data_IF_773291858673
#
_entry.id   IF_773291858673
#
_cell.length_a   1.000
_cell.length_b   1.000
_cell.length_c   1.000
_cell.angle_alpha   90.00
_cell.angle_beta   90.00
_cell.angle_gamma   90.00
#
_symmetry.space_group_name_H-M   'P 1'
#
loop_
_entity.id
_entity.type
_entity.pdbx_description
1 polymer ?
#
# COMPACT_ATOMS: atom_id res chain seq x y z
N UNK A 1 -20.55 3.44 -8.91
CA UNK A 1 -20.26 2.43 -7.64
C UNK A 1 -19.29 3.43 -6.62
N UNK A 2 -19.29 3.45 -5.61
CA UNK A 2 -18.51 4.00 -4.31
C UNK A 2 -18.10 2.77 -3.57
N UNK A 3 -16.74 2.74 -3.22
CA UNK A 3 -16.21 1.71 -2.10
C UNK A 3 -16.95 1.82 -1.08
N UNK A 4 -17.14 0.50 -0.17
CA UNK A 4 -17.78 0.14 1.26
C UNK A 4 -17.01 -0.27 1.74
N UNK A 5 -15.63 -0.53 1.96
CA UNK A 5 -14.13 -0.65 2.20
C UNK A 5 -13.13 -0.22 1.36
N UNK A 6 -12.10 0.62 2.56
CA UNK A 6 -11.00 1.51 1.71
C UNK A 6 -9.85 0.68 2.78
N UNK A 7 -8.43 -0.06 2.17
CA UNK A 7 -7.67 -0.06 2.74
C UNK A 7 -6.33 1.45 2.15
N UNK A 8 -6.35 2.30 3.32
CA UNK A 8 -6.30 3.32 3.37
C UNK A 8 -4.31 3.38 3.48
N UNK A 9 -4.09 2.40 3.64
CA UNK A 9 -2.37 2.25 3.93
C UNK A 9 -1.92 1.98 5.45
N UNK A 10 -0.22 2.36 5.65
CA UNK A 10 0.26 3.12 4.93
C UNK A 10 1.03 2.19 3.63
N UNK A 11 1.22 2.62 2.22
CA UNK A 11 2.38 2.10 1.38
C UNK A 11 3.32 1.16 2.10
N UNK A 12 3.87 0.10 1.92
CA UNK A 12 5.22 -1.01 2.63
C UNK A 12 4.02 -2.12 3.77
N UNK A 13 3.24 -1.94 3.31
CA UNK A 13 2.42 -3.09 4.01
C UNK A 13 1.55 -4.22 3.88
N UNK A 14 2.16 -4.29 3.11
CA UNK A 14 1.51 -5.33 2.17
C UNK A 14 0.02 -5.39 1.41
N UNK A 15 -0.55 -4.47 0.98
CA UNK A 15 -1.31 -4.03 0.24
C UNK A 15 -0.79 -4.06 -1.20
N UNK A 16 -0.23 -4.39 -1.90
CA UNK A 16 -0.32 -5.14 -2.88
C UNK A 16 -0.52 -6.71 -3.21
N UNK A 17 -0.10 -7.39 -1.86
CA UNK A 17 -0.91 -8.96 -1.89
C UNK A 17 -2.24 -8.53 -1.73
N UNK A 18 -3.09 -7.93 -0.72
CA UNK A 18 -3.92 -7.59 -0.63
C UNK A 18 -4.67 -7.14 -2.12
N UNK A 19 -4.09 -6.37 -2.30
CA UNK A 19 -5.08 -6.49 -4.13
C UNK A 19 -5.12 -7.67 -5.17
N UNK A 20 -4.16 -8.31 -4.43
CA UNK A 20 -4.08 -10.17 -5.53
C UNK A 20 -4.86 -10.55 -5.09
N UNK A 21 -4.82 -10.60 -3.73
CA UNK A 21 -5.99 -11.84 -3.20
C UNK A 21 -7.30 -11.59 -3.58
N UNK A 22 -7.76 -10.40 -2.73
CA UNK A 22 -8.97 -9.53 -3.16
C UNK A 22 -9.12 -9.31 -5.13
N UNK A 23 -8.61 -9.88 -5.86
CA UNK A 23 -8.96 -9.76 -7.27
C UNK A 23 -9.27 -11.57 -7.28
N UNK A 24 -8.96 -12.10 -6.48
CA UNK A 24 -9.36 -13.83 -6.80
C UNK A 24 -10.99 -14.13 -6.48
N UNK A 25 -11.27 -13.32 -5.59
CA UNK A 25 -12.66 -12.81 -5.01
C UNK A 25 -14.29 -12.45 -5.52
N UNK A 26 -14.68 -13.53 -6.05
CA UNK A 26 -15.63 -12.88 -7.08
C UNK A 26 -16.92 -11.87 -6.29
N UNK A 27 -16.94 -12.31 -4.79
CA UNK A 27 -17.56 -11.17 -4.30
C UNK A 27 -17.75 -9.69 -4.12
N UNK A 28 -15.89 -9.58 -4.62
CA UNK A 28 -14.97 -8.47 -4.47
C UNK A 28 -15.18 -7.61 -6.26
N UNK A 29 -15.83 -6.43 -5.68
CA UNK A 29 -15.51 -5.40 -6.87
C UNK A 29 -14.58 -4.72 -6.39
N UNK A 30 -13.13 -4.67 -7.60
CA UNK A 30 -12.38 -3.48 -7.54
C UNK A 30 -11.72 -2.83 -8.44
N UNK A 31 -11.28 -1.44 -8.48
CA UNK A 31 -11.50 -1.04 -9.55
C UNK A 31 -10.42 -1.54 -11.11
N UNK A 32 -11.35 -1.86 -12.14
CA UNK A 32 -11.01 -2.42 -12.92
C UNK A 32 -9.53 -2.83 -14.03
N UNK A 33 -9.66 -1.14 -14.55
CA UNK A 33 -8.18 -0.92 -15.03
C UNK A 33 -7.05 -0.57 -14.55
N UNK A 34 -7.06 -0.03 -13.16
CA UNK A 34 -5.95 0.09 -12.63
C UNK A 34 -5.66 -0.60 -10.79
N UNK A 35 -4.71 -0.66 -10.48
CA UNK A 35 -4.43 -1.03 -8.71
C UNK A 35 -4.85 0.19 -8.16
N UNK A 36 -4.34 1.06 -8.31
CA UNK A 36 -5.02 2.44 -7.53
C UNK A 36 -5.61 3.61 -7.84
N UNK A 37 -6.25 4.14 -7.57
CA UNK A 37 -7.46 5.01 -8.77
C UNK A 37 -6.50 6.30 -8.80
N UNK A 38 -5.99 6.60 -7.41
CA UNK A 38 -5.38 7.92 -7.10
C UNK A 38 -6.15 9.16 -7.08
N UNK A 39 -7.79 8.52 -6.99
CA UNK A 39 -8.44 9.94 -6.70
C UNK A 39 -8.28 10.92 -5.58
N UNK A 40 -8.46 10.29 -4.04
CA UNK A 40 -8.68 11.02 -3.53
C UNK A 40 -7.09 11.96 -2.83
N UNK A 41 -6.64 11.77 -3.41
CA UNK A 41 -4.83 12.50 -2.81
C UNK A 41 -4.15 13.40 -4.37
N UNK A 42 -4.85 12.81 -5.85
CA UNK A 42 -4.41 13.34 -7.08
C UNK A 42 -5.32 13.31 -7.88
N UNK A 43 -6.43 12.97 -8.12
CA UNK A 43 -7.19 13.34 -9.17
C UNK A 43 -8.54 13.95 -8.52
N UNK A 44 -9.05 14.42 -7.50
CA UNK A 44 -10.17 14.76 -6.93
C UNK A 44 -10.91 15.57 -7.87
N UNK A 45 -10.30 16.60 -8.42
CA UNK A 45 -10.62 17.30 -9.69
C UNK A 45 -11.23 16.30 -10.66
N UNK A 46 -11.02 15.16 -11.11
CA UNK A 46 -11.81 15.00 -12.11
C UNK A 46 -13.75 14.13 -11.87
N UNK A 47 -13.75 14.22 -10.67
CA UNK A 47 -15.10 13.99 -9.85
C UNK A 47 -15.56 12.90 -9.80
N UNK A 48 -17.06 12.66 -8.90
CA UNK A 48 -17.09 11.25 -8.54
C UNK A 48 -17.38 10.49 -9.80
N UNK A 49 -17.88 10.89 -11.07
CA UNK A 49 -18.70 10.28 -11.71
C UNK A 49 -17.08 9.63 -12.67
N UNK A 50 -15.83 10.03 -12.63
CA UNK A 50 -14.64 9.50 -13.10
C UNK A 50 -13.95 8.42 -12.26
N UNK A 51 -14.34 8.61 -10.98
CA UNK A 51 -13.74 7.38 -9.60
C UNK A 51 -14.86 6.62 -10.37
N UNK A 52 -16.16 6.67 -10.47
CA UNK A 52 -17.14 5.59 -10.31
C UNK A 52 -16.70 4.61 -11.43
N UNK A 53 -16.82 5.17 -12.85
CA UNK A 53 -16.47 4.41 -13.85
C UNK A 53 -14.80 3.24 -13.76
N UNK A 54 -14.08 3.39 -12.76
CA UNK A 54 -13.13 2.46 -12.32
C UNK A 54 -13.76 1.04 -11.41
N UNK A 55 -15.17 0.95 -11.00
CA UNK A 55 -15.73 0.78 -10.46
C UNK A 55 -16.63 -0.93 -11.38
N UNK A 56 -16.58 -1.39 -12.09
CA UNK A 56 -17.47 -2.20 -13.26
C UNK A 56 -17.49 -3.72 -12.77
N UNK A 57 -19.01 -3.53 -12.19
CA UNK A 57 -19.17 -4.93 -11.58
C UNK A 57 -20.75 -4.83 -11.02
N UNK A 58 -21.65 -6.58 -11.19
CA UNK A 58 -22.71 -6.06 -10.41
C UNK A 58 -22.95 -7.16 -9.04
N UNK A 59 -23.24 -6.25 -8.15
CA UNK A 59 -23.11 -6.75 -7.10
C UNK A 59 -21.67 -6.78 -6.20
N UNK A 60 -22.03 -7.50 -4.88
CA UNK A 60 -20.44 -7.72 -4.29
C UNK A 60 -20.16 -6.27 -3.47
N UNK A 61 -19.31 -6.68 -2.44
CA UNK A 61 -18.35 -5.60 -1.59
C UNK A 61 -17.17 -4.85 -2.53
N UNK A 62 -17.84 -3.57 -2.72
CA UNK A 62 -16.99 -2.93 -3.41
C UNK A 62 -15.52 -2.06 -2.38
N UNK A 63 -14.55 -2.51 -2.79
CA UNK A 63 -13.45 -1.99 -1.99
C UNK A 63 -12.31 -1.52 -3.17
N UNK A 64 -11.89 -0.19 -2.65
CA UNK A 64 -9.98 0.51 -2.77
C UNK A 64 -9.27 -0.15 -1.87
N UNK A 65 -8.16 -0.50 -2.26
CA UNK A 65 -6.70 -0.13 -1.90
C UNK A 65 -5.56 0.63 -2.63
N UNK A 66 -5.58 1.94 -1.43
CA UNK A 66 -5.15 3.27 -1.91
C UNK A 66 -4.24 3.71 -0.70
N UNK A 67 -3.05 2.71 -0.41
CA UNK A 67 -2.50 3.33 0.23
C UNK A 67 -1.32 4.18 0.56
N UNK A 68 -1.51 4.95 -0.12
CA UNK A 68 -0.84 6.72 -0.44
C UNK A 68 -2.18 7.56 0.68
N UNK A 69 -3.15 7.17 1.07
CA UNK A 69 -3.83 8.11 1.76
C UNK A 69 -3.43 8.51 3.39
N UNK A 70 -3.05 7.44 4.02
CA UNK A 70 -2.99 7.16 5.23
C UNK A 70 -2.64 8.17 6.13
N UNK A 71 -1.54 8.87 5.38
CA UNK A 71 -0.92 10.30 6.19
C UNK A 71 -1.10 11.78 5.43
N UNK A 72 -2.46 11.58 5.05
CA UNK A 72 -2.66 12.72 3.77
C UNK A 72 -4.30 13.46 4.46
N UNK A 73 -4.02 14.04 5.36
CA UNK A 73 -5.18 15.23 6.08
C UNK A 73 -6.20 15.68 4.55
N UNK A 74 -5.87 15.86 3.64
CA UNK A 74 -6.76 16.66 2.55
C UNK A 74 -7.20 15.27 1.92
N UNK A 75 -6.38 13.91 1.31
CA UNK A 75 -7.41 12.53 0.96
C UNK A 75 -8.27 12.44 1.66
N UNK A 76 -8.14 12.21 3.33
CA UNK A 76 -8.90 11.81 4.45
C UNK A 76 -10.24 12.95 4.21
N UNK A 77 -10.24 14.28 4.17
CA UNK A 77 -11.27 15.17 4.10
C UNK A 77 -12.34 14.59 2.91
N UNK A 78 -11.24 14.26 1.64
CA UNK A 78 -11.93 13.69 0.28
C UNK A 78 -12.74 12.83 0.81
N UNK A 79 -11.91 11.39 1.58
CA UNK A 79 -12.73 10.58 1.29
C UNK A 79 -14.23 10.39 2.52
N UNK A 80 -13.66 11.21 3.33
CA UNK A 80 -15.16 11.57 3.86
C UNK A 80 -16.35 11.92 3.60
N UNK A 81 -15.80 13.32 2.52
CA UNK A 81 -16.79 14.14 1.56
C UNK A 81 -17.65 12.94 0.69
N UNK A 82 -16.88 12.19 0.15
CA UNK A 82 -17.26 10.99 -0.66
C UNK A 82 -18.01 9.87 -0.32
N UNK A 83 -17.12 9.06 0.62
CA UNK A 83 -17.77 8.01 1.16
C UNK A 83 -17.83 7.78 2.62
N UNK A 84 -19.12 8.59 3.34
CA UNK A 84 -19.07 9.17 4.83
C UNK A 84 -18.87 7.88 5.84
N UNK A 85 -19.98 6.63 5.02
CA UNK A 85 -20.03 5.13 5.22
C UNK A 85 -19.26 4.32 5.29
N UNK A 86 -18.12 4.25 4.62
CA UNK A 86 -16.85 3.61 3.88
C UNK A 86 -16.37 2.92 5.10
N UNK A 87 -15.63 1.61 5.82
CA UNK A 87 -15.14 1.08 6.87
C UNK A 87 -13.80 1.37 6.19
N UNK A 88 -13.18 1.74 6.99
CA UNK A 88 -11.37 1.99 6.47
C UNK A 88 -10.63 0.89 7.24
N UNK A 89 -9.67 0.72 6.35
CA UNK A 89 -8.60 -0.25 7.02
C UNK A 89 -7.43 0.29 6.96
N UNK A 90 -6.74 0.44 7.98
CA UNK A 90 -5.52 0.26 8.36
C UNK A 90 -4.09 -0.77 8.35
N UNK A 91 -3.15 -0.59 7.48
CA UNK A 91 -2.52 -2.03 7.59
C UNK A 91 -1.54 -1.16 8.70
N UNK A 92 -0.92 -2.20 9.51
CA UNK A 92 -0.11 -1.80 10.62
C UNK A 92 1.60 -2.59 9.98
N UNK A 93 3.02 -2.18 10.68
CA UNK A 93 3.83 -2.85 10.06
C UNK A 93 4.34 -2.13 10.95
N UNK A 94 5.51 -2.69 11.82
CA UNK A 94 6.89 -2.32 12.73
C UNK A 94 7.31 -0.89 11.98
N UNK A 95 7.30 0.26 11.85
CA UNK A 95 7.88 1.37 11.71
C UNK A 95 9.20 1.71 10.72
N UNK A 96 9.82 0.61 11.34
CA UNK A 96 11.67 0.84 11.08
C UNK A 96 11.34 0.36 10.34
N UNK A 97 11.32 -1.25 9.76
CA UNK A 97 11.12 -2.12 8.77
C UNK A 97 9.95 -1.54 7.63
N UNK A 98 8.84 -0.85 7.97
CA UNK A 98 8.13 0.27 6.96
C UNK A 98 9.33 1.23 6.07
N UNK A 99 10.12 1.80 7.35
CA UNK A 99 10.81 2.83 6.37
C UNK A 99 11.67 2.09 5.49
N UNK A 100 12.73 1.10 6.25
CA UNK A 100 13.50 0.23 5.43
C UNK A 100 12.86 -0.40 4.31
N UNK A 101 11.71 -0.56 3.94
CA UNK A 101 11.13 -1.38 2.85
C UNK A 101 10.51 -0.24 1.69
N UNK A 102 10.70 1.01 2.03
CA UNK A 102 10.42 2.09 1.56
C UNK A 102 11.27 2.98 0.84
N UNK A 103 12.53 3.04 1.71
CA UNK A 103 13.90 3.62 1.06
C UNK A 103 13.83 2.58 -0.13
N UNK A 104 13.98 0.87 -0.13
CA UNK A 104 14.15 -0.06 -0.91
C UNK A 104 13.48 0.34 -2.25
N UNK A 105 12.27 0.72 -1.61
CA UNK A 105 10.91 0.85 -2.95
C UNK A 105 11.23 2.52 -3.80
N UNK A 106 11.89 3.67 -3.09
CA UNK A 106 12.44 4.74 -4.07
C UNK A 106 12.92 4.34 -4.99
N UNK A 107 14.37 3.36 -4.52
CA UNK A 107 15.56 2.66 -5.36
C UNK A 107 15.03 1.92 -6.59
N UNK A 108 14.39 0.78 -5.81
CA UNK A 108 13.52 0.61 -7.04
C UNK A 108 12.65 1.08 -8.03
N UNK A 109 11.76 2.50 -7.76
CA UNK A 109 11.64 3.14 -8.98
C UNK A 109 12.22 4.05 -9.60
N UNK A 110 13.84 3.85 -9.45
CA UNK A 110 14.97 4.59 -10.31
C UNK A 110 15.56 5.96 -9.28
N UNK A 111 15.08 6.02 -8.10
CA UNK A 111 15.43 6.73 -7.25
C UNK A 111 17.56 6.41 -7.00
N UNK A 112 18.32 7.56 -7.27
CA UNK A 112 19.51 7.41 -7.13
C UNK A 112 19.86 7.04 -5.67
N UNK A 113 20.88 5.89 -5.46
CA UNK A 113 21.33 6.06 -3.85
C UNK A 113 22.17 7.18 -3.28
N UNK A 114 21.32 7.32 -1.78
CA UNK A 114 21.85 8.23 -1.30
C UNK A 114 22.31 7.99 0.06
N UNK A 115 22.07 8.47 1.13
CA UNK A 115 21.88 8.12 2.55
C UNK A 115 20.84 8.22 2.68
N UNK A 116 20.15 7.53 3.66
CA UNK A 116 19.01 7.63 4.22
C UNK A 116 18.39 9.16 4.40
N UNK A 117 19.38 9.67 5.15
CA UNK A 117 18.66 11.11 5.68
C UNK A 117 18.20 12.22 4.70
N UNK A 118 19.26 12.31 3.38
CA UNK A 118 18.63 12.68 1.91
C UNK A 118 17.79 12.34 1.43
N UNK A 119 17.58 10.80 1.22
CA UNK A 119 16.33 10.37 0.98
C UNK A 119 15.28 10.64 2.17
N UNK A 120 15.20 10.56 2.97
CA UNK A 120 14.41 11.13 4.25
C UNK A 120 13.98 12.55 3.56
N UNK A 121 14.41 13.67 3.77
CA UNK A 121 15.07 15.26 3.63
C UNK A 121 13.71 15.49 1.79
N UNK A 122 13.46 14.49 0.80
CA UNK A 122 13.79 14.15 -0.59
C UNK A 122 12.69 13.64 -0.62
N UNK A 123 12.05 13.08 0.41
CA UNK A 123 10.73 11.82 0.23
C UNK A 123 10.14 11.88 1.94
N UNK A 124 9.94 13.23 2.16
CA UNK A 124 9.19 13.35 3.85
C UNK A 124 8.16 12.05 4.26
N UNK A 125 7.40 11.59 3.15
CA UNK A 125 6.66 10.48 3.34
C UNK A 125 7.24 9.13 3.24
N UNK A 126 8.44 8.92 3.75
CA UNK A 126 8.98 7.82 3.76
C UNK A 126 8.84 8.06 5.18
N UNK A 127 8.87 8.30 6.00
CA UNK A 127 9.08 8.42 7.87
C UNK A 127 7.73 8.86 8.32
N UNK A 128 6.64 10.36 7.79
CA UNK A 128 6.02 10.45 7.63
C UNK A 128 4.85 9.51 8.03
N UNK A 129 4.50 8.19 6.83
CA UNK A 129 3.45 7.84 6.58
C UNK A 129 3.87 6.27 7.91
N UNK A 130 4.84 6.82 8.69
CA UNK A 130 5.24 5.37 9.80
C UNK A 130 4.87 5.72 10.98
N UNK A 131 4.34 7.22 11.42
CA UNK A 131 3.40 7.49 12.23
C UNK A 131 2.21 7.43 12.72
N UNK A 132 2.45 6.01 13.00
CA UNK A 132 0.72 5.18 13.27
C UNK A 132 -0.49 5.64 14.20
N UNK A 133 0.48 5.98 15.02
CA UNK A 133 -0.32 6.66 16.44
C UNK A 133 -1.14 8.27 15.73
N UNK A 134 0.13 8.86 15.31
CA UNK A 134 -0.66 10.62 14.85
C UNK A 134 -1.44 10.00 13.77
N UNK A 135 -1.27 9.31 12.51
CA UNK A 135 -2.47 9.29 11.69
C UNK A 135 -3.62 8.30 12.04
N UNK A 136 -3.41 7.20 12.47
CA UNK A 136 -4.68 6.43 13.12
C UNK A 136 -5.45 7.23 13.75
N UNK A 137 -5.40 7.84 14.90
CA UNK A 137 -6.04 8.87 15.37
C UNK A 137 -7.21 9.58 14.56
N UNK A 138 -6.11 10.70 13.83
CA UNK A 138 -7.02 11.48 12.44
C UNK A 138 -7.87 10.46 12.03
N UNK A 139 -7.78 9.32 11.45
CA UNK A 139 -9.10 8.54 10.79
C UNK A 139 -9.89 7.89 11.88
N UNK A 140 -9.80 7.75 13.28
CA UNK A 140 -10.66 7.34 13.78
C UNK A 140 -11.36 8.17 14.68
N UNK A 141 -11.20 9.55 14.26
CA UNK A 141 -11.42 10.75 14.78
C UNK A 141 -12.77 11.00 13.38
N UNK A 142 -12.48 11.02 12.18
CA UNK A 142 -12.97 11.31 11.21
C UNK A 142 -14.22 10.02 11.16
N UNK A 143 -13.91 8.64 11.18
CA UNK A 143 -14.29 7.43 10.93
C UNK A 143 -14.75 7.05 11.89
N UNK A 144 -15.57 7.33 13.26
CA UNK A 144 -16.01 6.84 14.18
C UNK A 144 -16.64 5.60 14.33
N UNK A 145 -15.82 3.89 15.14
CA UNK A 145 -16.62 2.98 14.88
C UNK A 145 -16.56 2.57 13.62
N UNK A 146 -15.51 3.01 12.38
CA UNK A 146 -15.50 2.44 11.04
C UNK A 146 -13.98 1.54 10.97
N UNK A 147 -13.34 2.39 11.65
CA UNK A 147 -11.87 2.17 11.61
C UNK A 147 -11.39 0.57 12.20
N UNK A 148 -10.75 -0.33 11.26
CA UNK A 148 -9.92 -1.65 11.63
C UNK A 148 -8.71 -1.30 11.05
N UNK A 149 -7.71 -2.36 12.33
CA UNK A 149 -6.49 -2.32 11.73
C UNK A 149 -5.96 -3.48 11.72
N UNK A 150 -5.15 -4.17 10.71
CA UNK A 150 -4.74 -5.42 10.32
C UNK A 150 -2.98 -5.52 10.44
N UNK A 151 -2.77 -6.62 10.82
CA UNK A 151 -1.00 -6.34 11.13
C UNK A 151 -0.52 -7.38 9.78
N UNK A 152 0.60 -6.69 9.32
CA UNK A 152 1.12 -7.31 8.21
C UNK A 152 2.39 -8.61 8.53
N UNK A 153 2.60 -9.15 10.09
CA UNK A 153 3.08 -9.35 10.46
C UNK A 153 2.60 -11.14 10.37
N UNK A 154 1.19 -10.88 10.37
CA UNK A 154 0.21 -12.01 10.53
C UNK A 154 0.44 -12.74 8.93
N UNK A 155 0.32 -12.25 7.75
CA UNK A 155 0.58 -12.39 6.42
C UNK A 155 2.22 -13.12 6.34
N UNK A 156 3.39 -12.96 7.45
CA UNK A 156 4.05 -13.91 7.43
C UNK A 156 4.23 -14.88 8.41
N UNK A 157 3.77 -14.86 9.48
CA UNK A 157 3.02 -15.87 10.71
C UNK A 157 2.09 -17.01 9.88
N UNK A 158 1.29 -16.37 9.44
CA UNK A 158 -0.43 -17.53 9.39
C UNK A 158 -0.49 -16.50 8.18
N UNK A 159 -0.37 -16.84 6.72
CA UNK A 159 -1.00 -16.08 6.01
C UNK A 159 -2.46 -17.08 5.26
N UNK A 160 -3.18 -17.91 5.93
CA UNK A 160 -4.32 -18.54 6.22
C UNK A 160 -4.74 -17.41 6.94
N UNK A 161 -4.55 -17.75 8.33
CA UNK A 161 -5.54 -16.39 9.58
C UNK A 161 -5.60 -14.93 8.96
N UNK A 162 -4.75 -14.88 7.93
CA UNK A 162 -4.28 -12.91 7.24
C UNK A 162 -5.56 -13.05 6.38
N UNK A 163 -6.15 -14.27 5.73
CA UNK A 163 -7.00 -14.22 4.77
C UNK A 163 -8.49 -14.22 5.43
N UNK A 164 -8.65 -14.67 6.75
CA UNK A 164 -9.74 -14.92 7.31
C UNK A 164 -9.99 -13.39 8.00
N UNK A 165 -9.29 -12.67 8.20
CA UNK A 165 -9.50 -11.01 8.80
C UNK A 165 -9.01 -10.22 7.51
N UNK A 166 -9.29 -10.80 6.49
CA UNK A 166 -9.22 -9.70 5.10
C UNK A 166 -10.44 -10.33 4.78
N UNK A 167 -10.73 -11.14 5.11
CA UNK A 167 -12.48 -11.62 4.32
C UNK A 167 -13.09 -10.51 5.69
N UNK A 168 -12.99 -10.88 7.24
CA UNK A 168 -13.71 -10.40 8.45
C UNK A 168 -14.29 -8.89 8.11
N UNK A 169 -12.92 -7.87 7.82
CA UNK A 169 -12.20 -6.37 7.28
C UNK A 169 -13.15 -5.69 6.22
N UNK A 170 -13.49 -7.20 5.69
CA UNK A 170 -14.23 -6.68 3.84
C UNK A 170 -15.54 -7.16 3.95
N UNK A 171 -16.05 -8.04 5.22
CA UNK A 171 -17.14 -8.31 5.39
C UNK A 171 -18.10 -9.49 3.89
N UNK A 172 -16.37 -10.17 3.52
CA UNK A 172 -17.10 -10.80 2.17
C UNK A 172 -17.11 -12.46 3.07
N UNK A 173 -17.52 -13.41 2.51
CA UNK A 173 -17.55 -14.84 3.41
C UNK A 173 -15.61 -15.43 3.27
N UNK A 174 -15.76 -15.73 4.57
CA UNK A 174 -14.41 -16.70 4.52
C UNK A 174 -14.04 -17.72 3.89
N UNK A 175 -13.61 -18.33 2.79
CA UNK A 175 -13.16 -19.49 2.48
C UNK A 175 -11.59 -19.76 1.97
N UNK A 176 -11.57 -21.12 2.04
CA UNK A 176 -10.05 -21.31 2.02
C UNK A 176 -9.63 -20.56 0.52
N UNK A 177 -8.47 -20.14 1.09
CA UNK A 177 -7.50 -19.42 -0.05
C UNK A 177 -7.18 -19.86 -1.03
N UNK A 178 -7.29 -19.60 -2.10
CA UNK A 178 -6.61 -20.32 -3.56
C UNK A 178 -5.31 -20.76 -3.48
N UNK A 179 -4.28 -21.55 -3.83
CA UNK A 179 -2.95 -22.10 -3.22
C UNK A 179 -2.18 -20.72 -3.92
N UNK A 180 -2.24 -20.65 -5.18
CA UNK A 180 -1.48 -19.48 -6.12
C UNK A 180 -1.45 -18.08 -5.16
N UNK A 181 -2.55 -17.82 -4.57
CA UNK A 181 -2.63 -16.69 -3.65
C UNK A 181 -1.44 -16.97 -2.03
N UNK A 182 -1.50 -18.07 -1.65
CA UNK A 182 -0.56 -18.13 -0.46
C UNK A 182 0.68 -18.69 -1.39
N UNK A 183 1.01 -18.98 -2.31
CA UNK A 183 2.44 -18.64 -2.98
C UNK A 183 2.89 -17.23 -3.37
N UNK A 184 2.15 -16.51 -3.36
CA UNK A 184 2.64 -15.23 -3.62
C UNK A 184 3.19 -14.53 -2.62
N UNK A 185 3.60 -15.10 -1.23
CA UNK A 185 4.24 -14.91 -0.27
C UNK A 185 5.38 -13.43 -0.75
N UNK A 186 6.18 -13.94 -1.79
CA UNK A 186 7.01 -13.05 -2.18
C UNK A 186 7.26 -12.02 -3.64
N UNK A 187 5.56 -11.32 -3.44
CA UNK A 187 5.25 -10.84 -4.56
C UNK A 187 6.20 -9.16 -4.96
N UNK A 188 6.84 -8.43 -3.50
CA UNK A 188 7.91 -7.54 -3.59
C UNK A 188 8.90 -7.90 -2.83
N UNK A 189 9.69 -8.88 -2.85
CA UNK A 189 11.63 -9.27 -2.52
C UNK A 189 12.09 -8.16 -3.03
N UNK A 190 13.04 -7.62 -2.25
CA UNK A 190 13.69 -6.86 -2.28
C UNK A 190 14.60 -6.85 -3.61
N UNK A 191 14.59 -6.19 -4.76
CA UNK A 191 15.06 -6.53 -5.76
C UNK A 191 15.11 -5.13 -6.32
N UNK A 192 16.62 -4.50 -6.50
CA UNK A 192 17.03 -3.31 -7.30
C UNK A 192 17.17 -3.90 -8.42
N UNK A 193 16.96 -2.23 -9.71
CA UNK A 193 17.40 -2.77 -11.04
C UNK A 193 18.28 -2.60 -11.35
N UNK A 194 19.01 -3.41 -12.05
CA UNK A 194 20.34 -3.49 -12.91
C UNK A 194 20.71 -1.81 -13.33
N UNK A 195 19.78 -0.54 -13.74
CA UNK A 195 20.34 0.69 -13.63
C UNK A 195 18.83 1.60 -13.42
N UNK A 196 19.68 2.72 -12.90
CA UNK A 196 18.51 3.65 -12.20
C UNK A 196 17.63 4.35 -13.52
N UNK A 197 18.57 4.65 -14.52
CA UNK A 197 18.39 5.35 -15.25
C UNK A 197 17.45 4.68 -16.33
N UNK A 198 17.31 3.28 -16.61
CA UNK A 198 16.38 2.53 -17.18
C UNK A 198 15.07 2.25 -16.69
N UNK A 199 15.03 2.03 -15.43
CA UNK A 199 13.73 2.43 -14.37
C UNK A 199 12.93 4.14 -14.11
N UNK A 200 14.15 5.06 -14.61
CA UNK A 200 13.45 6.17 -14.12
C UNK A 200 12.88 6.35 -16.13
N UNK A 201 13.52 6.02 -17.00
CA UNK A 201 12.65 6.13 -18.23
C UNK A 201 11.48 5.14 -18.52
N UNK A 202 11.51 4.19 -17.92
CA UNK A 202 10.04 3.47 -17.94
C UNK A 202 9.31 3.73 -17.45
N UNK A 203 9.41 4.42 -15.50
CA UNK A 203 8.68 5.03 -15.06
C UNK A 203 7.79 6.22 -15.69
N UNK A 204 8.75 6.63 -16.18
CA UNK A 204 7.89 8.79 -17.28
C UNK A 204 7.03 8.09 -18.06
N UNK A 205 8.10 7.02 -18.95
CA UNK A 205 6.76 6.87 -19.99
C UNK A 205 5.54 6.34 -19.44
N UNK A 206 5.36 5.00 -18.64
CA UNK A 206 4.52 4.88 -18.16
C UNK A 206 3.41 5.57 -17.56
N UNK A 207 3.98 6.70 -17.03
CA UNK A 207 3.16 8.15 -16.32
C UNK A 207 2.86 8.77 -17.39
N UNK A 208 3.71 9.23 -18.70
CA UNK A 208 2.99 9.65 -19.99
C UNK A 208 1.81 9.22 -20.39
N UNK A 209 2.07 7.91 -20.79
CA UNK A 209 1.23 7.04 -21.38
C UNK A 209 -0.49 7.04 -20.26
N UNK A 210 -0.33 6.67 -19.34
CA UNK A 210 -1.42 6.94 -18.40
C UNK A 210 -2.14 8.05 -18.68
N UNK A 211 -1.32 9.18 -18.50
CA UNK A 211 -2.00 10.44 -18.49
C UNK A 211 -2.75 10.88 -20.40
N UNK A 212 -2.34 10.26 -20.97
CA UNK A 212 -2.79 10.09 -22.20
C UNK A 212 -4.14 8.95 -22.23
N UNK A 213 -4.72 8.45 -21.58
CA UNK A 213 -4.96 7.22 -21.84
C UNK A 213 -4.65 5.98 -22.04
N UNK A 214 -3.92 5.42 -22.18
CA UNK A 214 -2.85 4.53 -22.48
C UNK A 214 -3.15 3.13 -21.55
N UNK A 215 -3.48 2.84 -20.48
CA UNK A 215 -3.65 2.39 -19.31
C UNK A 215 -3.46 0.45 -20.11
N UNK A 216 -4.27 0.77 -20.90
CA UNK A 216 -4.24 -0.92 -21.58
C UNK A 216 -2.54 -1.48 -21.65
N UNK A 217 -2.04 -0.22 -22.74
CA UNK A 217 -0.86 -0.36 -23.42
C UNK A 217 0.22 -0.97 -22.21
N UNK A 218 -0.04 -0.13 -20.72
CA UNK A 218 1.03 0.09 -19.81
C UNK A 218 0.93 -1.29 -18.91
N UNK A 219 -0.48 -1.61 -19.23
CA UNK A 219 -0.51 -2.98 -18.38
C UNK A 219 -0.44 -4.33 -19.16
N UNK A 220 0.02 -4.46 -20.63
CA UNK A 220 0.31 -5.34 -21.80
C UNK A 220 1.85 -5.32 -21.84
N UNK A 221 2.33 -4.36 -21.47
CA UNK A 221 4.15 -3.89 -21.79
C UNK A 221 3.96 -4.98 -19.88
N UNK A 222 3.38 -4.62 -18.81
CA UNK A 222 3.68 -5.61 -17.55
C UNK A 222 3.93 -7.25 -17.87
N UNK A 223 2.73 -7.27 -18.80
CA UNK A 223 2.67 -9.12 -18.67
C UNK A 223 3.75 -9.37 -19.55
N UNK A 224 4.31 -8.54 -20.24
CA UNK A 224 5.41 -9.41 -21.39
C UNK A 224 6.53 -9.76 -20.95
N UNK A 225 6.85 -9.71 -19.36
CA UNK A 225 8.09 -10.07 -18.84
C UNK A 225 9.36 -9.28 -19.08
N UNK A 226 8.92 -8.30 -19.64
CA UNK A 226 10.42 -6.89 -19.88
C UNK A 226 10.84 -6.32 -18.21
N UNK A 227 9.85 -6.29 -17.59
CA UNK A 227 10.07 -6.38 -16.19
C UNK A 227 11.30 -7.33 -15.73
N UNK A 228 11.19 -8.49 -15.55
CA UNK A 228 12.00 -9.73 -15.27
C UNK A 228 13.43 -9.14 -15.58
N UNK A 229 13.38 -8.83 -16.80
CA UNK A 229 15.20 -8.65 -17.74
C UNK A 229 15.45 -7.25 -17.29
N UNK A 230 14.65 -6.77 -16.56
CA UNK A 230 15.26 -5.13 -16.17
C UNK A 230 15.80 -5.31 -14.37
N UNK A 231 15.28 -6.06 -13.74
CA UNK A 231 15.46 -6.52 -12.30
C UNK A 231 16.30 -8.10 -12.01
N UNK A 232 16.38 -8.74 -13.12
CA UNK A 232 17.06 -10.13 -13.11
C UNK A 232 18.62 -9.55 -12.75
N UNK A 233 19.08 -9.68 -11.68
CA UNK A 233 20.47 -9.61 -11.06
C UNK A 233 21.08 -8.91 -10.24
N UNK A 234 19.97 -7.82 -9.59
CA UNK A 234 20.42 -7.21 -8.64
C UNK A 234 21.44 -7.59 -7.57
N UNK A 235 22.34 -7.43 -6.97
CA UNK A 235 23.00 -7.96 -6.07
C UNK A 235 22.25 -8.13 -4.64
N UNK A 236 23.41 -9.47 -3.75
CA UNK A 236 22.53 -9.30 -2.58
C UNK A 236 22.41 -7.93 -2.10
N UNK A 237 21.26 -7.97 -1.24
CA UNK A 237 21.15 -6.03 -0.65
C UNK A 237 20.83 -6.52 0.81
N UNK A 238 21.28 -7.73 1.42
CA UNK A 238 20.69 -7.87 2.81
C UNK A 238 22.08 -7.32 3.44
N UNK A 239 23.14 -7.18 3.30
CA UNK A 239 24.41 -6.05 4.30
C UNK A 239 24.09 -5.02 3.80
N UNK A 240 23.24 -4.28 2.67
CA UNK A 240 22.75 -2.80 2.22
C UNK A 240 21.64 -2.53 3.56
N UNK A 241 20.74 -3.37 3.56
CA UNK A 241 19.56 -3.85 4.53
C UNK A 241 20.25 -3.05 5.95
N UNK A 242 20.66 -3.95 6.42
CA UNK A 242 20.87 -4.16 7.88
C UNK A 242 21.70 -2.66 8.12
N UNK A 243 22.80 -1.87 7.09
CA UNK A 243 23.01 -0.58 7.23
C UNK A 243 21.94 0.03 7.05
N UNK A 244 21.44 0.26 6.38
CA UNK A 244 20.14 1.36 6.27
C UNK A 244 19.61 1.28 7.58
N UNK A 245 19.14 0.22 8.21
CA UNK A 245 18.35 -0.11 9.17
C UNK A 245 18.95 0.66 10.60
N UNK A 246 20.06 0.10 10.15
CA UNK A 246 20.98 1.14 11.39
C UNK A 246 20.82 2.24 11.25
N UNK A 247 20.66 3.33 9.93
CA UNK A 247 20.82 4.61 9.93
C UNK A 247 19.04 4.84 10.27
N UNK A 248 18.41 4.32 9.73
CA UNK A 248 17.07 4.37 10.02
C UNK A 248 16.78 4.63 11.61
N UNK A 249 17.09 3.71 12.59
CA UNK A 249 17.31 3.87 13.73
C UNK A 249 17.74 4.89 14.51
N UNK A 250 18.93 5.34 13.73
CA UNK A 250 19.06 6.51 14.17
C UNK A 250 18.82 8.13 13.67
N UNK A 251 17.69 8.15 12.82
CA UNK A 251 17.81 8.85 12.34
C UNK A 251 16.23 9.46 12.29
N UNK A 252 15.36 8.12 13.12
CA UNK A 252 14.07 8.64 13.47
C UNK A 252 13.50 8.40 14.90
N UNK A 253 14.23 9.29 15.56
CA UNK A 253 13.46 9.17 17.26
C UNK A 253 11.96 9.40 17.45
N UNK A 254 11.26 9.80 16.52
CA UNK A 254 9.78 10.00 16.48
C UNK A 254 9.12 8.83 16.71
N UNK A 255 9.94 7.84 15.58
CA UNK A 255 9.05 6.77 15.55
C UNK A 255 8.79 5.49 16.93
N UNK A 256 9.97 5.86 17.94
CA UNK A 256 9.30 4.77 19.27
C UNK A 256 8.65 5.59 20.08
N UNK A 257 8.56 6.95 20.09
CA UNK A 257 7.38 7.35 21.08
C UNK A 257 5.78 7.30 20.23
N UNK A 258 5.76 7.53 18.87
CA UNK A 258 4.78 7.05 18.62
C UNK A 258 3.47 5.95 18.41
N UNK A 259 5.04 4.86 18.18
CA UNK A 259 5.22 3.33 18.10
C UNK A 259 4.23 2.90 19.74
N UNK A 260 5.08 3.46 21.06
CA UNK A 260 4.52 3.52 22.22
C UNK A 260 3.13 3.88 22.11
N UNK A 261 3.00 5.15 21.79
CA UNK A 261 1.48 5.39 21.98
C UNK A 261 0.62 4.20 21.10
N UNK A 262 1.00 4.55 20.26
CA UNK A 262 -0.17 3.22 19.29
C UNK A 262 -0.46 2.07 19.45
N UNK A 263 0.75 1.44 19.94
CA UNK A 263 0.17 0.04 21.02
C UNK A 263 -0.09 0.14 22.31
N UNK A 264 0.05 1.26 22.99
CA UNK A 264 -0.71 1.65 24.31
C UNK A 264 -2.67 1.77 24.08
N UNK A 265 -2.81 2.37 22.82
CA UNK A 265 -3.96 2.32 22.41
C UNK A 265 -4.81 2.02 21.62
N UNK A 266 -4.09 1.02 20.43
CA UNK A 266 -4.40 0.24 19.30
C UNK A 266 -3.97 -1.00 19.85
N UNK A 267 -3.22 -1.75 20.52
CA UNK A 267 -2.24 -2.67 20.58
C UNK A 267 -3.54 -3.72 20.50
N UNK A 268 -4.81 -4.15 21.23
CA UNK A 268 -5.79 -4.60 21.53
C UNK A 268 -7.28 -4.84 20.37
N UNK A 269 -6.87 -3.73 19.42
CA UNK A 269 -7.43 -3.60 18.43
C UNK A 269 -7.05 -4.23 17.27
N UNK A 270 -5.33 -4.78 17.09
CA UNK A 270 -5.38 -5.07 15.53
C UNK A 270 -5.37 -6.76 16.08
N UNK A 271 -6.00 -7.04 14.88
CA UNK A 271 -6.15 -8.27 14.51
C UNK A 271 -5.09 -8.79 13.80
N UNK A 272 -4.88 -9.63 14.32
CA UNK A 272 -3.69 -10.62 14.46
C UNK A 272 -2.30 -10.47 15.17
N UNK A 273 -2.39 -10.00 16.30
CA UNK A 273 -1.41 -10.09 17.26
C UNK A 273 -1.96 -10.66 18.45
#
# INVERSE_FOLDING_TARGET
>A
MLPDVIFVGPTKCGTTWIDTYLRTREEVVLPSDCKETFFFDKAFDKGVPWYESHFRGQGGTCVEVAPSLFHKPDALANVRAVCPNARIVIMFRDPFERVVSHYFHYRKQGVAQMPVAEMATRHPDMIEASLFHKYSLMWMEAFPGQVSFVSYDLLKSDPVGFCSVICDVTGIPDTVPPADALAGRAVNAASLPRSAALAHVTRRGAELARRMGGHGLVNWLRKTGLKKLAFSGGGDVSAERDAVKHDVLGLTPQLAPDLSAFNATYGKKINGI
#
